data_IF_746098886889
#
_entry.id   IF_746098886889
#
_cell.length_a   1.000
_cell.length_b   1.000
_cell.length_c   1.000
_cell.angle_alpha   90.00
_cell.angle_beta   90.00
_cell.angle_gamma   90.00
#
_symmetry.space_group_name_H-M   'P 1'
#
loop_
_entity.id
_entity.type
_entity.pdbx_description
1 polymer ?
#
# COMPACT_ATOMS: atom_id res chain seq x y z
N UNK A 1 -17.09 -18.24 -12.68
CA UNK A 1 -16.30 -18.90 -12.15
C UNK A 1 -16.60 -20.22 -10.98
N UNK A 2 -16.90 -21.19 -11.05
CA UNK A 2 -17.06 -21.96 -9.77
C UNK A 2 -16.28 -22.43 -8.99
N UNK A 3 -16.33 -22.20 -7.99
CA UNK A 3 -15.57 -22.75 -6.56
C UNK A 3 -14.36 -23.43 -7.20
N UNK A 4 -14.62 -24.74 -7.82
CA UNK A 4 -13.58 -25.40 -8.33
C UNK A 4 -12.33 -24.59 -9.14
N UNK A 5 -12.96 -24.16 -10.10
CA UNK A 5 -12.47 -23.08 -11.01
C UNK A 5 -11.73 -22.15 -10.23
N UNK A 6 -12.06 -21.81 -9.31
CA UNK A 6 -11.47 -20.44 -8.01
C UNK A 6 -10.08 -21.23 -7.37
N UNK A 7 -10.55 -22.49 -6.43
CA UNK A 7 -9.61 -22.82 -6.31
C UNK A 7 -8.25 -23.31 -6.68
N UNK A 8 -8.50 -23.93 -8.48
CA UNK A 8 -7.18 -24.05 -9.48
C UNK A 8 -6.45 -23.30 -9.78
N UNK A 9 -7.55 -22.24 -10.20
CA UNK A 9 -6.82 -20.52 -10.08
C UNK A 9 -5.80 -19.93 -9.12
N UNK A 10 -6.35 -19.98 -7.79
CA UNK A 10 -5.80 -19.47 -6.66
C UNK A 10 -4.40 -20.75 -6.39
N UNK A 11 -4.76 -21.84 -6.80
CA UNK A 11 -3.36 -22.96 -6.62
C UNK A 11 -2.16 -22.34 -7.50
N UNK A 12 -2.62 -22.54 -8.80
CA UNK A 12 -1.37 -21.62 -9.82
C UNK A 12 -1.10 -20.22 -9.57
N UNK A 13 -1.68 -19.28 -8.73
CA UNK A 13 -0.74 -18.53 -8.74
C UNK A 13 0.33 -18.77 -7.61
N UNK A 14 0.19 -19.30 -6.81
CA UNK A 14 1.21 -19.62 -5.80
C UNK A 14 1.51 -20.97 -5.42
N UNK A 15 2.73 -20.97 -5.71
CA UNK A 15 4.08 -22.14 -5.87
C UNK A 15 3.88 -22.80 -4.46
N UNK A 16 2.82 -23.33 -3.77
CA UNK A 16 3.16 -23.45 -1.90
C UNK A 16 3.45 -25.10 -2.40
N UNK A 17 4.85 -25.51 -1.08
CA UNK A 17 4.76 -27.10 -1.74
C UNK A 17 3.55 -27.38 -1.53
N UNK A 18 3.40 -29.36 -2.12
CA UNK A 18 2.10 -30.19 -1.73
C UNK A 18 1.89 -29.98 -0.30
N UNK A 19 2.61 -30.68 0.26
CA UNK A 19 2.52 -30.53 2.11
C UNK A 19 1.51 -28.98 2.66
N UNK A 20 2.13 -28.03 2.06
CA UNK A 20 1.01 -26.82 2.70
C UNK A 20 0.13 -26.04 1.66
N UNK A 21 -0.27 -26.46 0.68
CA UNK A 21 -0.98 -26.35 -0.26
C UNK A 21 -2.57 -25.67 -0.06
N UNK A 22 -2.67 -26.78 0.95
CA UNK A 22 -4.28 -26.77 1.84
C UNK A 22 -4.42 -25.87 2.45
N UNK A 23 -3.33 -25.73 3.53
CA UNK A 23 -3.42 -24.17 4.49
C UNK A 23 -3.17 -23.19 4.71
N UNK A 24 -2.34 -22.78 3.31
CA UNK A 24 -2.31 -21.65 2.09
C UNK A 24 -3.28 -21.25 1.25
N UNK A 25 -3.56 -22.46 0.57
CA UNK A 25 -5.15 -22.05 0.53
C UNK A 25 -6.14 -21.41 1.04
N UNK A 26 -6.68 -22.36 1.95
CA UNK A 26 -7.58 -21.72 2.90
C UNK A 26 -7.34 -20.46 3.94
N UNK A 27 -6.16 -20.04 4.36
CA UNK A 27 -6.11 -18.94 4.40
C UNK A 27 -6.30 -17.78 3.68
N UNK A 28 -5.40 -18.08 2.23
CA UNK A 28 -5.54 -17.10 1.12
C UNK A 28 -7.57 -16.37 0.49
N UNK A 29 -7.83 -18.29 0.12
CA UNK A 29 -9.33 -17.63 0.25
C UNK A 29 -10.22 -17.12 0.93
N UNK A 30 -9.85 -17.59 2.56
CA UNK A 30 -10.55 -16.98 3.70
C UNK A 30 -10.35 -15.54 3.81
N UNK A 31 -8.93 -15.08 3.59
CA UNK A 31 -8.74 -13.38 3.32
C UNK A 31 -9.43 -12.88 2.11
N UNK A 32 -9.88 -13.24 1.19
CA UNK A 32 -10.59 -12.69 0.06
C UNK A 32 -11.81 -13.14 0.26
N UNK A 33 -12.88 -13.61 1.19
CA UNK A 33 -14.37 -13.35 1.13
C UNK A 33 -14.40 -12.69 2.63
N UNK A 34 -15.93 -12.10 2.19
CA UNK A 34 -16.19 -10.74 3.42
C UNK A 34 -16.38 -11.49 4.73
N UNK A 35 -16.03 -10.91 5.75
CA UNK A 35 -15.98 -11.73 6.97
C UNK A 35 -16.09 -10.76 8.18
N UNK A 36 -16.83 -10.60 9.41
CA UNK A 36 -16.47 -9.81 9.95
C UNK A 36 -15.23 -9.61 10.53
N UNK A 37 -14.63 -10.66 11.02
CA UNK A 37 -13.23 -10.23 11.48
C UNK A 37 -12.78 -11.48 11.04
N UNK A 38 -11.40 -11.58 10.16
CA UNK A 38 -10.33 -12.35 9.81
C UNK A 38 -9.54 -12.98 10.77
N UNK A 39 -9.85 -13.70 11.77
CA UNK A 39 -8.77 -14.33 13.05
C UNK A 39 -8.51 -15.45 12.72
N UNK A 40 -7.52 -16.30 13.12
CA UNK A 40 -7.19 -17.08 13.06
C UNK A 40 -8.33 -18.62 12.93
N UNK A 41 -9.11 -18.18 14.51
CA UNK A 41 -10.47 -19.19 14.77
C UNK A 41 -11.37 -19.10 13.62
N UNK A 42 -11.54 -17.51 13.07
CA UNK A 42 -12.72 -17.85 11.91
C UNK A 42 -11.96 -18.59 11.03
N UNK A 43 -10.79 -18.86 10.34
CA UNK A 43 -10.19 -19.44 9.28
C UNK A 43 -10.19 -20.85 9.62
N UNK A 44 -9.84 -21.49 10.68
CA UNK A 44 -9.90 -22.73 11.47
C UNK A 44 -11.47 -23.07 10.87
N UNK A 45 -12.61 -22.63 11.41
CA UNK A 45 -14.00 -22.59 10.99
C UNK A 45 -14.24 -22.97 9.41
N UNK A 46 -14.10 -21.89 9.03
CA UNK A 46 -14.22 -21.86 7.48
C UNK A 46 -13.82 -22.92 6.62
N UNK A 47 -12.38 -23.35 7.34
CA UNK A 47 -11.51 -24.64 6.30
C UNK A 47 -11.56 -25.74 6.88
N UNK A 48 -12.30 -25.96 7.78
CA UNK A 48 -11.99 -27.83 8.32
C UNK A 48 -10.64 -27.49 9.21
N UNK A 49 -9.97 -26.79 8.92
CA UNK A 49 -8.63 -26.97 9.36
C UNK A 49 -8.19 -26.64 11.07
N UNK A 50 -7.32 -27.30 11.77
CA UNK A 50 -7.34 -26.98 12.95
C UNK A 50 -6.49 -25.59 13.22
N UNK A 51 -6.80 -24.40 13.87
CA UNK A 51 -5.89 -23.28 13.92
C UNK A 51 -4.77 -23.19 14.35
N UNK A 52 -4.02 -24.24 14.90
CA UNK A 52 -2.56 -24.78 15.22
C UNK A 52 -2.09 -24.91 13.80
N UNK A 53 -2.14 -25.57 13.00
CA UNK A 53 -2.34 -25.50 11.19
C UNK A 53 -2.00 -23.94 10.81
N UNK A 54 -2.34 -23.11 10.99
CA UNK A 54 -2.76 -21.80 10.69
C UNK A 54 -1.72 -20.97 11.42
N UNK A 55 -1.57 -21.47 12.91
CA UNK A 55 -0.53 -20.51 13.65
C UNK A 55 1.00 -21.24 13.23
N UNK A 56 1.02 -22.17 13.27
CA UNK A 56 2.32 -22.86 12.26
C UNK A 56 3.18 -22.46 11.28
N UNK A 57 2.09 -22.76 10.14
CA UNK A 57 2.20 -22.25 8.86
C UNK A 57 2.68 -20.88 8.64
N UNK A 58 2.06 -19.70 9.38
CA UNK A 58 2.47 -17.95 9.67
C UNK A 58 4.13 -18.17 10.25
N UNK A 59 4.27 -18.62 11.45
CA UNK A 59 5.41 -19.10 12.43
C UNK A 59 6.61 -19.48 11.63
N UNK A 60 5.98 -20.85 11.05
CA UNK A 60 7.70 -21.67 10.65
C UNK A 60 7.52 -21.59 8.90
N UNK A 61 6.72 -20.36 8.11
CA UNK A 61 6.87 -20.40 6.35
C UNK A 61 6.70 -18.72 6.38
N UNK A 62 7.79 -17.66 6.74
CA UNK A 62 7.40 -16.58 6.68
C UNK A 62 8.37 -15.97 5.09
N UNK A 63 8.84 -16.95 4.67
CA UNK A 63 10.01 -16.97 3.26
C UNK A 63 8.84 -17.10 2.53
N UNK A 64 7.70 -18.23 2.30
CA UNK A 64 6.99 -18.30 1.41
C UNK A 64 5.90 -16.94 1.19
N UNK A 65 5.57 -16.75 2.30
CA UNK A 65 4.09 -15.45 1.89
C UNK A 65 5.17 -14.67 1.39
N UNK A 66 6.45 -13.94 1.75
CA UNK A 66 7.32 -12.38 1.19
C UNK A 66 7.69 -13.23 -0.43
N UNK A 67 7.89 -14.48 -0.69
CA UNK A 67 8.53 -14.95 -1.66
C UNK A 67 7.40 -14.92 -2.76
N UNK A 68 5.87 -15.29 -2.51
CA UNK A 68 4.53 -15.60 -3.05
C UNK A 68 4.52 -13.91 -3.07
N UNK A 69 4.16 -13.15 -2.28
CA UNK A 69 4.11 -11.66 -2.56
C UNK A 69 5.03 -11.11 -3.45
N UNK A 70 6.08 -11.36 -4.01
CA UNK A 70 7.40 -10.56 -4.69
C UNK A 70 6.83 -11.31 -5.88
N UNK A 71 6.10 -12.79 -6.11
CA UNK A 71 6.34 -13.31 -7.42
C UNK A 71 4.16 -12.13 -8.05
N UNK A 72 3.76 -12.22 -7.06
CA UNK A 72 2.47 -12.03 -7.19
C UNK A 72 2.50 -10.16 -8.03
N UNK A 73 3.22 -9.47 -7.11
CA UNK A 73 3.81 -8.10 -7.42
C UNK A 73 4.28 -7.99 -8.92
N UNK A 74 5.03 -8.38 -8.97
CA UNK A 74 5.91 -8.71 -10.14
C UNK A 74 4.96 -9.51 -11.45
N UNK A 75 4.05 -10.59 -11.26
CA UNK A 75 2.95 -10.81 -12.59
C UNK A 75 2.19 -9.80 -12.74
N UNK A 76 1.67 -9.08 -11.68
CA UNK A 76 0.80 -8.04 -11.80
C UNK A 76 1.03 -6.72 -12.24
N UNK A 77 2.53 -6.33 -12.31
CA UNK A 77 3.03 -5.38 -12.45
C UNK A 77 3.67 -6.08 -14.08
N UNK A 78 3.86 -6.92 -14.49
CA UNK A 78 4.07 -7.25 -16.16
C UNK A 78 3.30 -7.63 -17.11
N UNK A 79 1.04 -7.56 -16.40
CA UNK A 79 0.47 -7.76 -17.05
C UNK A 79 -0.12 -6.36 -17.00
N UNK A 80 0.10 -5.57 -16.62
CA UNK A 80 -0.10 -3.85 -16.62
C UNK A 80 0.97 -3.44 -17.59
N UNK A 81 2.10 -3.53 -17.42
CA UNK A 81 2.83 -3.18 -18.40
C UNK A 81 3.04 -3.24 -19.62
N UNK A 82 2.30 -4.38 -19.93
CA UNK A 82 2.31 -5.03 -21.65
C UNK A 82 1.41 -3.93 -22.28
N UNK A 83 0.65 -2.92 -21.64
CA UNK A 83 -0.09 -1.50 -22.45
C UNK A 83 0.33 -0.65 -20.75
N UNK A 84 1.32 -0.27 -20.35
CA UNK A 84 1.53 0.53 -19.91
C UNK A 84 1.19 2.47 -20.46
N UNK A 85 0.91 2.94 -19.94
CA UNK A 85 0.32 4.84 -20.38
C UNK A 85 0.75 5.64 -19.39
N UNK A 86 0.65 7.08 -19.54
CA UNK A 86 0.84 8.15 -18.66
C UNK A 86 -0.06 7.95 -17.54
N UNK A 87 0.15 8.21 -16.47
CA UNK A 87 -0.41 8.15 -15.20
C UNK A 87 -1.25 9.37 -15.29
N UNK A 88 -2.92 9.27 -14.44
CA UNK A 88 -4.04 10.44 -14.39
C UNK A 88 -4.68 10.09 -15.79
N UNK A 89 -4.77 9.20 -16.44
CA UNK A 89 -4.99 8.88 -17.88
C UNK A 89 -4.50 10.12 -18.63
N UNK A 90 -3.52 9.78 -18.89
CA UNK A 90 -2.31 10.36 -19.78
C UNK A 90 -2.14 12.23 -19.59
N UNK A 91 -2.56 12.37 -18.45
CA UNK A 91 -2.34 13.71 -17.54
C UNK A 91 -0.91 14.41 -17.24
N UNK A 92 -0.41 13.24 -16.85
CA UNK A 92 1.51 13.27 -16.21
C UNK A 92 2.40 12.90 -17.28
N UNK A 93 3.41 13.60 -16.61
CA UNK A 93 4.46 13.05 -17.66
C UNK A 93 5.16 11.45 -17.04
N UNK A 94 4.40 11.20 -15.88
CA UNK A 94 5.43 9.90 -15.90
C UNK A 94 4.39 8.99 -16.27
N UNK A 95 4.89 7.62 -16.22
CA UNK A 95 3.96 5.91 -16.17
C UNK A 95 3.93 5.43 -15.24
N UNK A 96 4.99 5.65 -14.32
CA UNK A 96 5.15 5.11 -13.18
C UNK A 96 4.75 5.79 -11.79
N UNK A 97 4.41 5.72 -10.82
CA UNK A 97 4.69 6.08 -9.23
C UNK A 97 5.17 5.44 -8.67
N UNK A 98 5.99 5.51 -7.46
CA UNK A 98 6.22 4.44 -6.55
C UNK A 98 5.92 5.09 -4.97
N UNK A 99 4.68 5.13 -4.25
CA UNK A 99 4.13 5.97 -3.53
C UNK A 99 4.91 5.26 -2.15
N UNK A 100 5.33 5.84 -1.50
CA UNK A 100 5.83 5.74 0.22
C UNK A 100 5.29 6.35 1.45
N UNK A 101 4.37 5.25 2.15
CA UNK A 101 4.27 5.82 3.12
C UNK A 101 3.84 4.53 4.16
N UNK A 102 3.79 5.27 5.81
CA UNK A 102 3.54 4.16 6.74
C UNK A 102 2.50 3.88 7.60
N UNK A 103 1.85 2.72 7.79
CA UNK A 103 0.53 2.66 8.15
C UNK A 103 1.16 1.71 9.77
N UNK A 104 0.46 1.85 10.66
CA UNK A 104 0.32 1.12 12.33
C UNK A 104 -0.58 -0.02 12.17
N UNK A 105 -0.04 -1.02 12.77
CA UNK A 105 -0.90 -2.25 12.96
C UNK A 105 -1.59 -2.50 14.52
N UNK A 106 -2.66 -1.76 14.97
CA UNK A 106 -2.92 -1.81 16.24
C UNK A 106 -2.88 -3.22 16.64
N UNK A 107 -2.49 -3.48 17.95
CA UNK A 107 -2.07 -4.49 18.93
C UNK A 107 -3.03 -4.40 20.16
N UNK A 108 -3.07 -5.15 20.64
CA UNK A 108 -3.71 -5.28 21.97
C UNK A 108 -3.03 -6.03 23.34
N UNK A 109 -2.44 -6.95 22.64
CA UNK A 109 -1.27 -7.54 23.79
C UNK A 109 0.49 -7.17 23.04
N UNK A 110 0.78 -6.45 24.42
CA UNK A 110 1.43 -5.43 24.70
C UNK A 110 2.82 -6.72 25.06
N UNK A 111 2.69 -7.86 24.96
CA UNK A 111 3.57 -9.05 25.09
C UNK A 111 4.06 -9.68 23.88
N UNK A 112 3.20 -8.92 22.76
CA UNK A 112 3.76 -9.59 21.46
C UNK A 112 4.93 -8.94 21.05
N UNK A 113 6.07 -9.59 20.28
CA UNK A 113 7.51 -9.50 19.83
C UNK A 113 7.11 -8.27 19.07
N UNK A 114 8.26 -7.54 18.95
CA UNK A 114 8.72 -5.69 18.28
C UNK A 114 7.61 -4.83 18.58
N UNK A 115 6.33 -5.21 19.59
CA UNK A 115 5.29 -3.68 19.94
C UNK A 115 6.08 -2.66 20.27
N UNK A 116 5.30 -1.68 20.17
CA UNK A 116 5.60 -0.21 20.44
C UNK A 116 4.34 0.79 20.90
N UNK A 117 5.12 1.52 21.59
CA UNK A 117 3.67 2.76 21.51
C UNK A 117 4.40 4.09 20.25
N UNK A 118 3.07 4.27 19.64
CA UNK A 118 3.59 5.39 18.68
C UNK A 118 2.46 6.76 18.98
N UNK A 119 2.46 7.64 18.73
CA UNK A 119 2.13 8.73 18.49
C UNK A 119 1.14 8.88 17.10
N UNK A 120 0.03 8.93 18.00
CA UNK A 120 -1.36 9.06 16.66
C UNK A 120 -2.14 10.01 16.65
N UNK A 121 -2.34 11.34 15.80
CA UNK A 121 -3.14 12.16 16.46
C UNK A 121 -2.81 13.12 17.49
N UNK A 122 -3.93 13.08 18.70
CA UNK A 122 -4.30 13.53 20.34
C UNK A 122 -3.60 12.52 21.07
N UNK A 123 -3.49 11.23 20.41
CA UNK A 123 -2.73 9.96 21.38
C UNK A 123 -2.07 8.73 21.01
N UNK A 124 -2.44 7.65 21.19
CA UNK A 124 -1.72 6.78 20.34
C UNK A 124 -1.61 5.62 20.52
N UNK A 125 -0.98 4.91 20.02
CA UNK A 125 -1.13 3.53 18.97
C UNK A 125 -0.29 2.60 19.73
N UNK A 126 -0.83 1.17 20.16
CA UNK A 126 0.11 0.26 20.80
C UNK A 126 0.43 -0.74 19.60
N UNK A 127 1.26 -0.74 18.65
CA UNK A 127 1.62 -1.86 17.52
C UNK A 127 2.41 -1.98 16.92
N UNK A 128 2.67 -2.21 15.74
CA UNK A 128 3.65 -2.95 14.65
C UNK A 128 3.35 -1.67 13.52
N UNK A 129 4.08 -0.59 13.36
CA UNK A 129 4.69 -0.14 11.92
C UNK A 129 4.95 -0.73 10.70
N UNK A 130 4.91 -0.54 9.38
CA UNK A 130 5.12 -1.09 8.17
C UNK A 130 4.74 0.11 7.51
N UNK A 131 5.85 0.43 7.13
CA UNK A 131 6.54 1.38 5.76
C UNK A 131 5.89 0.00 4.65
N UNK A 132 4.71 1.06 3.94
CA UNK A 132 4.34 0.42 2.46
C UNK A 132 5.42 1.52 1.61
N UNK A 133 5.92 -0.29 0.72
CA UNK A 133 6.45 0.67 -1.06
C UNK A 133 4.99 -0.25 -1.90
N UNK A 134 4.10 1.14 -2.67
CA UNK A 134 4.08 0.06 -4.21
C UNK A 134 4.24 1.42 -5.21
N UNK A 135 3.57 0.68 -6.22
CA UNK A 135 3.90 0.71 -7.75
C UNK A 135 2.42 1.26 -7.97
N UNK A 136 2.18 2.49 -8.60
CA UNK A 136 1.34 2.62 -9.50
C UNK A 136 1.45 2.67 -10.93
N UNK A 137 0.36 1.69 -11.84
CA UNK A 137 0.97 1.06 -13.35
C UNK A 137 -0.83 1.16 -13.30
N UNK A 138 -0.72 2.37 -14.94
CA UNK A 138 -2.29 2.51 -15.24
C UNK A 138 -3.38 3.21 -14.00
N UNK A 139 -3.30 3.63 -13.38
CA UNK A 139 -3.48 4.09 -11.84
C UNK A 139 -4.28 2.99 -11.06
N UNK A 140 -3.25 2.03 -11.29
CA UNK A 140 -3.75 0.57 -10.44
C UNK A 140 -2.63 0.40 -9.61
N UNK A 141 -2.74 0.20 -8.04
CA UNK A 141 -1.97 0.18 -6.83
C UNK A 141 -1.35 -1.49 -6.47
N UNK A 142 -0.24 -1.64 -7.12
CA UNK A 142 0.36 -2.79 -6.43
C UNK A 142 1.38 -2.56 -5.35
N UNK A 143 1.23 -3.19 -4.00
CA UNK A 143 2.04 -3.36 -2.96
C UNK A 143 2.77 -4.22 -3.24
N UNK A 144 4.54 -3.64 -2.42
CA UNK A 144 5.87 -4.41 -2.96
C UNK A 144 5.80 -5.28 -1.44
N UNK A 145 6.82 -5.83 -0.95
CA UNK A 145 7.07 -6.69 0.14
C UNK A 145 6.93 -5.19 1.20
N UNK A 146 6.41 -5.23 2.60
CA UNK A 146 6.32 -3.80 2.90
C UNK A 146 7.83 -4.34 4.33
N UNK A 147 8.05 -2.59 4.79
CA UNK A 147 9.25 -2.93 5.47
C UNK A 147 8.93 -2.93 7.11
N UNK A 148 9.37 -3.48 8.09
CA UNK A 148 8.91 -3.52 9.10
C UNK A 148 9.77 -2.70 9.94
N UNK A 149 8.98 -1.99 10.68
CA UNK A 149 9.86 -1.08 11.56
C UNK A 149 10.48 -1.79 13.15
N UNK A 150 11.87 -1.95 13.31
CA UNK A 150 12.21 -2.77 14.89
C UNK A 150 12.20 -1.85 15.68
N UNK A 151 11.67 -1.96 17.06
CA UNK A 151 11.81 -0.95 18.11
C UNK A 151 13.59 -1.31 18.41
N UNK A 152 13.94 -0.64 19.44
CA UNK A 152 15.50 -0.47 19.68
C UNK A 152 15.33 -1.65 20.54
N UNK A 153 14.34 -1.88 21.48
CA UNK A 153 14.12 -3.30 22.26
C UNK A 153 14.66 -4.16 20.98
N UNK A 154 13.52 -4.28 20.22
CA UNK A 154 13.27 -5.50 19.61
C UNK A 154 14.82 -5.65 18.93
N UNK A 155 15.61 -5.03 18.67
CA UNK A 155 16.72 -4.69 18.02
C UNK A 155 17.72 -5.39 19.03
N UNK A 156 17.99 -4.45 19.58
CA UNK A 156 18.85 -5.17 20.80
C UNK A 156 19.00 -6.87 21.58
N UNK A 157 17.26 -7.48 21.78
CA UNK A 157 17.00 -8.84 22.03
C UNK A 157 17.59 -9.79 20.33
N UNK A 158 17.61 -8.85 19.75
CA UNK A 158 17.63 -10.33 18.66
C UNK A 158 18.98 -10.23 17.50
N UNK A 159 19.86 -8.85 18.34
CA UNK A 159 21.13 -8.74 17.91
C UNK A 159 21.05 -8.08 16.16
N UNK A 160 20.21 -7.17 16.19
CA UNK A 160 20.05 -6.70 14.83
C UNK A 160 20.14 -5.24 14.87
N UNK A 161 20.81 -4.63 14.65
CA UNK A 161 21.77 -3.45 14.15
C UNK A 161 20.01 -2.61 13.88
N UNK A 162 19.70 -1.54 14.58
CA UNK A 162 19.06 -0.61 14.57
C UNK A 162 19.02 0.50 13.61
N UNK A 163 17.66 0.50 13.01
CA UNK A 163 18.05 1.22 11.23
C UNK A 163 16.62 2.88 11.34
N UNK A 164 16.87 4.11 10.89
CA UNK A 164 15.64 4.69 10.95
C UNK A 164 15.01 3.94 9.92
N UNK A 165 13.59 4.26 9.99
CA UNK A 165 12.73 4.26 8.93
C UNK A 165 13.12 4.65 7.59
N UNK A 166 13.72 5.89 7.52
CA UNK A 166 14.81 6.56 6.07
C UNK A 166 15.76 5.87 6.01
N UNK A 167 16.60 5.55 6.46
CA UNK A 167 17.45 4.47 6.17
C UNK A 167 16.98 3.18 5.48
N UNK A 168 16.58 3.17 6.06
CA UNK A 168 15.27 1.22 5.51
C UNK A 168 14.65 1.59 4.01
N UNK A 169 13.97 3.00 3.92
CA UNK A 169 13.59 3.07 2.80
C UNK A 169 14.67 3.47 1.52
N UNK A 170 16.13 4.06 1.78
CA UNK A 170 16.75 4.36 0.96
C UNK A 170 17.76 3.22 1.00
N UNK A 171 17.82 1.75 1.26
CA UNK A 171 17.93 0.87 1.00
C UNK A 171 17.30 -0.16 0.46
N UNK A 172 15.90 -0.27 0.76
CA UNK A 172 15.35 -0.64 -0.27
C UNK A 172 14.74 -0.03 -1.68
N UNK A 173 14.59 1.14 -1.67
CA UNK A 173 14.71 1.72 -3.22
C UNK A 173 16.68 1.73 -3.60
N UNK A 174 17.49 1.59 -3.33
CA UNK A 174 18.94 1.34 -3.74
C UNK A 174 18.54 -0.50 -4.49
N UNK A 175 17.92 -1.24 -3.83
CA UNK A 175 17.80 -2.66 -4.05
C UNK A 175 16.60 -2.88 -5.34
N UNK A 176 15.63 -1.52 -5.28
CA UNK A 176 14.47 -2.20 -6.16
C UNK A 176 14.91 -2.01 -7.57
N UNK A 177 15.17 -3.31 -8.05
CA UNK A 177 15.02 -3.60 -9.78
C UNK A 177 13.89 -3.24 -10.48
N UNK A 178 13.08 -2.07 -10.99
CA UNK A 178 12.23 -2.15 -11.81
C UNK A 178 11.81 -2.93 -13.01
N UNK A 179 12.80 -3.62 -13.81
CA UNK A 179 12.91 -3.91 -14.86
C UNK A 179 12.54 -5.48 -14.51
N UNK A 180 12.74 -5.89 -13.24
CA UNK A 180 11.90 -7.38 -12.73
C UNK A 180 10.38 -7.53 -12.69
N UNK A 181 9.95 -5.67 -12.88
CA UNK A 181 8.36 -5.90 -12.25
C UNK A 181 7.60 -4.77 -14.15
N UNK A 182 8.38 -4.40 -14.76
CA UNK A 182 7.56 -3.81 -15.58
C UNK A 182 8.84 -3.95 -17.07
N UNK A 183 9.96 -4.23 -17.25
CA UNK A 183 10.87 -5.02 -18.05
C UNK A 183 11.72 -3.57 -18.26
N UNK A 184 12.26 -3.22 -19.77
CA UNK A 184 12.71 -2.17 -19.67
C UNK A 184 11.97 -1.04 -19.98
N UNK A 185 12.76 -0.08 -19.42
CA UNK A 185 11.95 1.28 -18.97
C UNK A 185 12.14 2.72 -19.08
N UNK A 186 12.21 3.72 -19.42
CA UNK A 186 12.55 4.92 -19.08
C UNK A 186 12.70 5.30 -17.90
N UNK A 187 13.59 5.64 -17.30
CA UNK A 187 14.06 6.20 -15.47
C UNK A 187 12.98 7.55 -15.42
N UNK A 188 13.20 8.46 -16.81
CA UNK A 188 12.73 9.49 -16.51
C UNK A 188 11.21 9.50 -16.66
N UNK A 189 10.49 8.15 -16.62
CA UNK A 189 8.96 8.02 -16.62
C UNK A 189 8.51 7.53 -15.54
N UNK A 190 9.30 7.65 -14.54
CA UNK A 190 9.12 7.03 -13.17
C UNK A 190 9.20 8.11 -12.09
N UNK A 191 8.35 8.58 -10.97
CA UNK A 191 8.43 9.26 -10.02
C UNK A 191 8.08 8.75 -8.60
N UNK A 192 8.64 8.84 -7.74
CA UNK A 192 8.47 8.07 -6.52
C UNK A 192 7.59 10.07 -5.78
N UNK A 193 6.78 9.05 -4.89
CA UNK A 193 5.64 10.32 -4.23
C UNK A 193 5.59 9.66 -2.59
N UNK A 194 5.56 11.03 -1.75
CA UNK A 194 5.94 10.58 0.03
C UNK A 194 5.42 12.27 0.24
N UNK A 195 5.32 11.35 1.88
CA UNK A 195 4.83 12.59 2.56
C UNK A 195 5.71 13.25 3.42
N UNK A 196 6.07 14.56 4.04
CA UNK A 196 6.71 15.13 4.78
C UNK A 196 7.68 14.14 5.57
N UNK A 197 7.21 13.43 6.16
CA UNK A 197 7.68 12.17 7.18
C UNK A 197 9.20 11.80 6.05
N UNK A 198 9.03 11.40 4.92
CA UNK A 198 10.39 11.38 4.07
C UNK A 198 11.05 12.59 3.45
N UNK A 199 10.70 13.67 3.86
CA UNK A 199 11.63 14.59 3.75
C UNK A 199 13.04 14.75 4.14
N UNK A 200 13.65 13.94 2.94
CA UNK A 200 14.98 13.26 4.09
C UNK A 200 15.83 13.80 2.19
N UNK A 201 16.86 14.09 2.84
CA UNK A 201 18.26 14.37 1.40
C UNK A 201 18.85 13.05 1.07
N UNK A 202 18.64 12.09 1.70
CA UNK A 202 19.30 10.82 1.68
C UNK A 202 18.12 10.03 0.82
N UNK A 203 17.07 9.83 0.57
CA UNK A 203 16.01 9.65 -0.46
C UNK A 203 15.79 10.20 -1.27
N UNK A 204 16.20 11.83 -1.10
CA UNK A 204 15.84 12.54 -2.31
C UNK A 204 17.46 12.50 -3.13
N UNK A 205 18.43 12.13 -2.55
CA UNK A 205 19.60 11.83 -3.54
C UNK A 205 19.24 10.10 -3.90
N UNK A 206 18.95 9.35 -3.01
CA UNK A 206 18.99 7.89 -3.39
C UNK A 206 17.67 8.12 -4.88
N UNK A 207 16.35 9.19 -4.71
CA UNK A 207 15.59 8.95 -6.64
C UNK A 207 16.54 9.33 -7.11
N UNK A 208 16.89 10.48 -7.11
CA UNK A 208 17.72 10.98 -7.82
C UNK A 208 19.40 10.01 -8.92
N UNK A 209 19.63 9.44 -8.17
CA UNK A 209 20.86 8.77 -8.29
C UNK A 209 20.27 7.24 -9.42
N UNK A 210 18.87 7.16 -8.96
CA UNK A 210 18.49 6.09 -9.75
C UNK A 210 18.07 6.81 -11.64
N UNK A 211 18.33 7.92 -11.89
CA UNK A 211 17.68 8.99 -12.52
C UNK A 211 16.06 9.08 -12.24
N UNK A 212 15.26 8.38 -11.02
CA UNK A 212 13.68 8.86 -10.84
C UNK A 212 13.58 10.06 -11.05
N UNK A 213 12.27 10.69 -11.12
CA UNK A 213 12.21 11.97 -10.49
C UNK A 213 11.14 11.72 -8.99
N UNK A 214 11.16 13.38 -8.07
CA UNK A 214 10.16 12.65 -6.91
C UNK A 214 9.36 14.25 -6.85
N UNK A 215 8.06 13.76 -6.19
CA UNK A 215 7.63 14.97 -5.52
C UNK A 215 7.73 14.25 -3.94
N UNK A 216 7.94 15.51 -3.91
CA UNK A 216 7.30 14.86 -1.74
C UNK A 216 7.39 16.31 -1.00
N UNK A 217 6.87 15.88 -0.15
CA UNK A 217 5.95 16.81 0.92
C UNK A 217 6.96 17.47 1.59
N UNK A 218 7.18 19.15 1.82
CA UNK A 218 8.43 19.63 2.87
C UNK A 218 8.02 19.53 4.01
N UNK A 219 8.59 19.40 4.88
CA UNK A 219 8.62 19.89 6.28
C UNK A 219 8.52 21.33 6.37
N UNK A 220 7.87 22.40 6.94
CA UNK A 220 7.87 23.57 6.98
C UNK A 220 9.11 24.35 7.29
N UNK A 221 9.87 23.82 8.25
CA UNK A 221 10.97 24.44 8.78
C UNK A 221 12.35 23.89 7.88
N UNK A 222 12.11 23.20 6.34
CA UNK A 222 13.32 22.61 5.61
C UNK A 222 13.63 23.87 5.26
N UNK A 223 14.96 24.04 5.24
CA UNK A 223 15.98 24.97 4.53
C UNK A 223 16.24 25.11 2.64
N UNK A 224 15.70 26.01 2.60
CA UNK A 224 16.28 26.20 0.41
C UNK A 224 17.06 27.95 0.64
N UNK A 225 18.22 27.58 -0.43
CA UNK A 225 18.38 28.80 -0.77
C UNK A 225 17.86 29.13 -2.18
N UNK A 226 17.12 30.08 -2.24
CA UNK A 226 16.55 30.70 -3.72
C UNK A 226 17.51 31.26 -4.47
N UNK A 227 17.47 31.01 -5.85
CA UNK A 227 17.64 31.16 -7.03
C UNK A 227 17.42 32.18 -8.19
N UNK A 228 16.39 31.89 -8.37
CA UNK A 228 15.62 32.69 -9.56
C UNK A 228 14.17 32.90 -9.22
N UNK A 229 13.51 33.85 -9.26
CA UNK A 229 12.37 34.25 -9.32
C UNK A 229 11.81 34.99 -10.84
N UNK A 230 11.09 34.42 -12.05
CA UNK A 230 11.00 34.88 -12.77
C UNK A 230 11.55 36.59 -13.04
N UNK A 231 12.45 36.35 -14.36
CA UNK A 231 13.11 37.75 -14.10
C UNK A 231 14.11 38.51 -13.27
N UNK A 232 13.46 38.38 -12.09
CA UNK A 232 14.16 39.49 -10.90
C UNK A 232 14.92 37.69 -10.50
N UNK A 233 16.49 38.29 -9.71
CA UNK A 233 16.93 37.35 -9.42
C UNK A 233 17.29 37.89 -7.62
N UNK A 234 16.14 36.90 -7.31
CA UNK A 234 16.35 37.49 -5.56
C UNK A 234 17.77 36.42 -5.22
N UNK A 235 18.99 37.11 -4.91
CA UNK A 235 19.45 36.78 -3.79
C UNK A 235 19.61 36.63 -2.28
N UNK A 236 18.88 35.64 -2.32
CA UNK A 236 18.91 35.29 -0.20
C UNK A 236 20.41 34.92 0.04
N UNK A 237 20.78 36.00 0.88
CA UNK A 237 22.50 35.87 1.34
C UNK A 237 22.49 34.52 2.24
N UNK A 238 21.09 33.67 2.50
CA UNK A 238 21.73 32.41 3.09
C UNK A 238 20.47 31.53 2.81
N UNK A 239 20.47 29.88 3.83
CA UNK A 239 19.81 29.24 3.97
C UNK A 239 17.94 30.13 4.68
N UNK A 240 17.33 29.68 4.53
CA UNK A 240 15.62 30.44 4.89
C UNK A 240 15.21 29.28 4.67
N UNK A 241 13.67 29.20 5.78
CA UNK A 241 12.76 28.16 6.24
C UNK A 241 11.59 28.42 5.05
N UNK A 242 11.40 27.23 4.11
CA UNK A 242 10.89 27.33 3.08
C UNK A 242 9.31 27.97 3.18
N UNK A 243 8.70 27.74 4.45
CA UNK A 243 7.78 28.65 5.03
C UNK A 243 7.78 30.04 4.89
N UNK A 244 8.91 30.42 5.44
CA UNK A 244 9.17 31.86 5.70
C UNK A 244 9.63 32.54 4.01
N UNK A 245 10.17 31.82 3.15
CA UNK A 245 10.29 32.22 1.89
C UNK A 245 9.15 32.55 1.32
N UNK A 246 8.40 31.81 1.32
CA UNK A 246 7.01 31.73 0.71
C UNK A 246 6.03 32.72 1.09
N UNK A 247 6.48 33.48 2.52
CA UNK A 247 5.89 34.37 3.18
C UNK A 247 6.04 35.82 2.91
N UNK A 248 7.50 36.22 2.60
CA UNK A 248 8.41 36.49 2.29
C UNK A 248 8.50 37.21 1.54
N UNK A 249 8.15 36.59 0.26
CA UNK A 249 8.08 37.20 -1.07
C UNK A 249 6.84 36.82 -1.55
N UNK A 250 5.82 38.06 -1.38
CA UNK A 250 5.01 38.37 -1.33
C UNK A 250 4.35 38.97 -2.76
N UNK A 251 5.73 39.03 -3.80
CA UNK A 251 5.68 39.88 -5.45
C UNK A 251 5.78 38.65 -5.96
N UNK A 252 5.45 37.25 -5.57
CA UNK A 252 5.47 35.82 -6.00
C UNK A 252 3.59 35.79 -6.38
N UNK A 253 3.16 36.29 -7.69
CA UNK A 253 1.81 35.99 -8.09
C UNK A 253 1.19 34.55 -7.63
N UNK A 254 -0.20 34.60 -7.20
CA UNK A 254 -0.58 33.25 -6.77
C UNK A 254 -1.39 32.64 -8.33
N UNK A 255 -0.71 31.58 -9.11
CA UNK A 255 -1.51 31.51 -9.91
C UNK A 255 -2.04 29.93 -9.58
N UNK A 256 -4.13 30.09 -10.53
CA UNK A 256 -4.97 29.37 -10.07
C UNK A 256 -5.03 28.03 -10.45
N UNK A 257 -4.64 26.95 -9.89
CA UNK A 257 -4.92 25.67 -10.74
C UNK A 257 -6.20 24.55 -10.38
N UNK A 258 -6.49 24.35 -11.45
CA UNK A 258 -7.96 23.25 -11.72
C UNK A 258 -7.92 21.79 -11.58
N UNK A 259 -7.71 20.80 -10.37
CA UNK A 259 -6.87 19.68 -10.43
C UNK A 259 -8.66 18.53 -10.16
N UNK A 260 -8.75 17.89 -11.11
CA UNK A 260 -10.07 16.91 -10.92
C UNK A 260 -10.12 16.07 -9.34
N UNK A 261 -11.03 15.99 -9.08
CA UNK A 261 -11.44 14.97 -7.76
C UNK A 261 -11.00 13.55 -7.93
N UNK A 262 -11.10 13.15 -8.80
CA UNK A 262 -11.57 11.68 -9.25
C UNK A 262 -11.29 12.13 -10.61
N UNK A 263 -10.63 10.66 -10.98
CA UNK A 263 -10.42 10.47 -12.70
C UNK A 263 -12.04 10.29 -13.53
N UNK A 264 -13.26 10.04 -12.50
CA UNK A 264 -14.81 9.82 -13.30
C UNK A 264 -15.33 10.88 -12.84
N UNK A 265 -14.46 12.09 -12.38
CA UNK A 265 -15.80 13.22 -11.38
C UNK A 265 -15.82 13.85 -12.46
N UNK A 266 -16.57 15.06 -12.48
CA UNK A 266 -16.55 16.40 -13.47
C UNK A 266 -16.24 17.30 -12.64
N UNK A 267 -16.15 17.12 -11.41
CA UNK A 267 -15.99 17.96 -9.84
C UNK A 267 -14.30 18.57 -9.97
N UNK A 268 -13.37 19.46 -9.81
CA UNK A 268 -12.61 19.89 -9.73
C UNK A 268 -12.51 20.43 -8.38
N UNK A 269 -11.13 20.66 -8.19
CA UNK A 269 -10.95 21.37 -6.88
C UNK A 269 -10.20 22.67 -7.63
N UNK A 270 -10.03 23.90 -6.47
CA UNK A 270 -9.03 25.16 -7.00
C UNK A 270 -8.58 25.22 -6.17
N UNK A 271 -6.93 25.28 -6.56
CA UNK A 271 -5.73 25.71 -5.30
C UNK A 271 -5.12 26.89 -6.46
N UNK A 272 -4.55 27.63 -5.00
CA UNK A 272 -4.13 28.57 -5.37
C UNK A 272 -2.21 28.27 -4.74
N UNK A 273 -1.31 28.52 -6.05
CA UNK A 273 0.17 28.23 -6.00
C UNK A 273 0.94 28.80 -6.27
N UNK A 274 1.99 28.80 -5.79
CA UNK A 274 2.97 29.71 -6.12
C UNK A 274 4.44 28.67 -6.12
N UNK A 275 5.30 29.00 -7.64
CA UNK A 275 6.27 27.82 -7.81
C UNK A 275 7.55 28.52 -8.09
N UNK A 276 8.55 28.06 -7.49
CA UNK A 276 10.12 29.06 -7.48
C UNK A 276 10.83 27.14 -7.65
N UNK A 277 12.08 27.97 -8.67
CA UNK A 277 13.08 27.40 -8.69
C UNK A 277 14.43 27.49 -7.33
N UNK A 278 14.19 26.34 -5.96
CA UNK A 278 15.79 26.73 -5.25
C UNK A 278 16.71 25.64 -5.15
N UNK A 279 17.55 25.82 -4.22
CA UNK A 279 18.11 24.47 -3.68
C UNK A 279 18.28 24.10 -2.51
N UNK A 280 18.12 22.86 -2.24
CA UNK A 280 17.85 22.35 -0.91
C UNK A 280 19.00 21.44 -0.50
N UNK A 281 19.29 22.14 0.25
CA UNK A 281 20.56 21.75 1.29
C UNK A 281 20.62 20.37 1.38
N UNK A 282 21.71 20.08 0.83
CA UNK A 282 22.48 19.27 0.37
C UNK A 282 21.85 18.22 -0.45
N UNK A 283 21.21 18.51 -1.36
CA UNK A 283 20.22 17.85 -2.70
C UNK A 283 20.75 18.52 -3.74
N UNK A 284 20.55 19.71 -4.02
CA UNK A 284 20.57 20.61 -5.01
C UNK A 284 19.58 21.25 -5.35
N UNK A 285 19.75 21.40 -7.21
CA UNK A 285 18.59 22.69 -7.41
C UNK A 285 17.05 21.33 -7.70
N UNK A 286 16.12 22.32 -7.25
CA UNK A 286 14.59 21.65 -7.10
C UNK A 286 13.92 22.53 -7.39
N UNK A 287 12.43 22.57 -7.90
CA UNK A 287 10.94 22.82 -8.30
C UNK A 287 10.40 22.82 -6.41
N UNK A 288 10.42 23.95 -6.36
CA UNK A 288 9.34 24.34 -4.78
C UNK A 288 7.98 24.72 -5.28
N UNK A 289 6.79 24.12 -5.09
CA UNK A 289 5.82 24.59 -4.70
C UNK A 289 5.02 24.53 -3.45
N UNK A 290 4.72 25.86 -3.12
CA UNK A 290 3.81 26.19 -2.53
C UNK A 290 2.24 26.24 -2.75
N UNK A 291 1.32 25.15 -2.51
CA UNK A 291 -0.23 25.17 -2.56
C UNK A 291 -1.14 25.54 -1.31
N UNK A 292 -2.03 26.25 -1.75
CA UNK A 292 -3.78 26.25 -0.63
C UNK A 292 -4.45 26.28 -1.00
N UNK A 293 -5.49 25.44 -0.48
CA UNK A 293 -6.80 25.60 -1.22
C UNK A 293 -7.58 27.08 -1.08
N UNK A 294 -8.04 27.21 -2.46
CA UNK A 294 -8.89 28.30 -2.69
C UNK A 294 -10.22 28.84 -1.92
N UNK A 295 -10.67 28.24 -1.30
CA UNK A 295 -11.74 28.15 -0.59
C UNK A 295 -11.73 28.60 0.64
N UNK A 296 -10.58 28.08 1.37
CA UNK A 296 -10.07 28.45 2.73
C UNK A 296 -8.64 28.89 2.57
N UNK A 297 -8.30 29.92 2.28
CA UNK A 297 -7.05 30.59 1.81
C UNK A 297 -5.54 30.61 2.48
N UNK A 298 -6.51 30.56 3.94
CA UNK A 298 -5.78 30.72 5.32
C UNK A 298 -5.56 29.06 5.78
N UNK A 299 -5.80 28.04 5.12
CA UNK A 299 -5.95 26.67 5.63
C UNK A 299 -4.24 26.32 5.17
N UNK A 300 -4.17 25.15 5.81
CA UNK A 300 -2.88 24.54 5.51
C UNK A 300 -2.06 24.54 4.20
N UNK A 301 -1.22 25.47 4.19
CA UNK A 301 -0.31 25.30 2.90
C UNK A 301 0.58 23.88 2.96
N UNK A 302 1.07 23.25 1.97
CA UNK A 302 1.43 22.53 1.52
C UNK A 302 2.90 22.79 0.61
N UNK A 303 3.89 22.66 1.16
CA UNK A 303 5.73 22.58 0.59
C UNK A 303 5.58 21.41 -0.17
N UNK A 304 5.85 21.47 -1.55
CA UNK A 304 6.34 20.26 -2.11
C UNK A 304 7.46 20.50 -3.34
N UNK A 305 8.63 19.88 -3.49
CA UNK A 305 9.99 19.42 -3.90
C UNK A 305 9.78 18.41 -4.82
N UNK A 306 10.12 18.99 -6.20
CA UNK A 306 10.03 18.23 -7.51
C UNK A 306 11.51 18.27 -8.38
N UNK A 307 11.84 17.64 -8.60
CA UNK A 307 13.63 17.29 -9.17
C UNK A 307 13.19 17.56 -10.87
N UNK A 308 11.98 16.97 -11.68
CA UNK A 308 11.48 17.59 -12.91
C UNK A 308 11.28 19.02 -13.20
N UNK A 309 12.30 19.56 -13.67
CA UNK A 309 12.12 20.67 -14.51
C UNK A 309 11.19 21.04 -15.20
N UNK A 310 10.62 20.10 -16.38
CA UNK A 310 9.37 20.51 -17.15
C UNK A 310 8.52 20.05 -16.60
N UNK A 311 8.14 19.87 -15.80
CA UNK A 311 6.78 19.37 -15.00
C UNK A 311 6.27 20.87 -13.92
N UNK A 312 4.71 21.35 -14.99
CA UNK A 312 4.27 22.54 -14.46
C UNK A 312 3.58 22.33 -13.08
N UNK A 313 3.08 23.36 -12.51
CA UNK A 313 2.53 22.99 -11.22
C UNK A 313 1.06 22.23 -11.28
N UNK A 314 0.60 22.07 -11.97
CA UNK A 314 -0.45 21.51 -12.03
C UNK A 314 -0.61 20.21 -11.84
N UNK A 315 0.75 19.19 -13.21
CA UNK A 315 1.19 18.07 -12.97
C UNK A 315 1.74 17.65 -11.48
N UNK A 316 2.75 18.71 -11.01
CA UNK A 316 3.44 18.50 -10.15
C UNK A 316 1.76 18.21 -8.37
N UNK A 317 1.21 19.05 -8.55
CA UNK A 317 0.12 18.87 -7.61
C UNK A 317 -1.11 17.38 -7.95
N UNK A 318 -1.26 17.66 -9.37
CA UNK A 318 -1.76 15.95 -9.59
C UNK A 318 -1.01 14.68 -9.26
N UNK A 319 0.10 14.71 -9.34
CA UNK A 319 1.42 14.15 -9.00
C UNK A 319 1.48 13.17 -7.82
N UNK A 320 1.58 14.60 -6.39
CA UNK A 320 1.41 14.76 -5.48
C UNK A 320 0.11 13.78 -4.93
N UNK A 321 -0.81 14.13 -5.58
CA UNK A 321 -2.24 13.76 -5.43
C UNK A 321 -2.57 11.97 -5.23
N UNK A 322 -2.07 11.54 -6.17
CA UNK A 322 -2.13 10.24 -6.56
C UNK A 322 -1.18 9.34 -5.03
N UNK A 323 -0.58 10.27 -4.37
CA UNK A 323 -0.22 9.49 -3.00
C UNK A 323 -0.93 8.86 -2.69
N UNK A 324 -2.54 9.84 -2.75
CA UNK A 324 -3.44 9.05 -1.93
C UNK A 324 -3.79 7.80 -1.92
N UNK A 325 -3.75 7.51 -2.92
CA UNK A 325 -3.39 5.93 -3.47
C UNK A 325 -3.17 4.68 -2.48
N UNK A 326 -2.41 4.95 -1.74
CA UNK A 326 -1.48 3.97 -0.91
C UNK A 326 -2.90 4.74 0.62
N UNK A 327 -3.21 5.40 1.01
CA UNK A 327 -3.63 5.79 2.18
C UNK A 327 -4.95 4.67 1.67
N UNK A 328 -5.94 4.65 0.08
CA UNK A 328 -6.76 3.83 0.00
C UNK A 328 -6.41 2.70 0.16
N UNK A 329 -5.18 1.75 -0.12
CA UNK A 329 -4.40 0.50 0.16
C UNK A 329 -4.76 0.08 1.59
N UNK A 330 -4.18 1.08 2.35
CA UNK A 330 -4.07 0.77 3.81
C UNK A 330 -5.57 0.56 4.36
N UNK A 331 -6.58 1.69 4.05
CA UNK A 331 -7.83 1.34 4.12
C UNK A 331 -8.20 0.00 4.24
N UNK A 332 -8.17 -0.13 2.67
CA UNK A 332 -9.06 -1.35 2.05
C UNK A 332 -7.95 -3.06 3.13
N UNK A 333 -7.15 -2.88 3.18
CA UNK A 333 -6.15 -4.26 3.92
C UNK A 333 -6.88 -4.11 5.64
N UNK A 334 -7.07 -2.62 6.07
CA UNK A 334 -7.67 -3.14 7.57
C UNK A 334 -8.74 -3.40 7.74
N UNK A 335 -9.27 -2.95 6.79
CA UNK A 335 -11.61 -2.68 6.71
C UNK A 335 -11.67 -4.35 6.58
N UNK A 336 -11.10 -4.61 5.47
CA UNK A 336 -11.27 -5.50 4.13
C UNK A 336 -10.61 -7.23 4.14
N UNK A 337 -9.70 -6.67 4.99
CA UNK A 337 -8.51 -7.88 4.47
C UNK A 337 -8.10 -8.37 6.12
N UNK A 338 -8.23 -8.06 7.30
CA UNK A 338 -7.98 -8.35 8.75
C UNK A 338 -6.70 -8.02 9.05
N UNK A 339 -5.73 -7.15 8.61
CA UNK A 339 -4.51 -6.43 8.54
C UNK A 339 -4.65 -6.18 10.11
N UNK A 340 -5.28 -6.11 11.00
CA UNK A 340 -5.04 -6.24 12.48
C UNK A 340 -5.93 -7.57 13.24
N UNK A 341 -6.23 -8.45 12.59
CA UNK A 341 -7.03 -9.28 13.01
C UNK A 341 -6.51 -10.40 13.92
N UNK A 342 -5.20 -10.76 13.40
CA UNK A 342 -4.53 -12.18 13.93
C UNK A 342 -3.66 -11.60 15.06
N UNK A 343 -3.95 -12.74 15.98
CA UNK A 343 -3.08 -12.57 17.33
C UNK A 343 -2.27 -13.55 17.16
N UNK A 344 -0.94 -12.78 16.77
CA UNK A 344 0.16 -13.93 16.91
C UNK A 344 0.99 -12.97 17.95
N UNK A 345 1.96 -14.22 18.55
CA UNK A 345 3.14 -13.68 19.94
C UNK A 345 4.46 -13.19 18.99
N UNK A 346 4.80 -13.90 18.38
CA UNK A 346 5.72 -13.72 17.81
C UNK A 346 5.69 -12.95 16.24
N UNK A 347 6.74 -11.95 16.27
CA UNK A 347 6.81 -11.08 15.00
C UNK A 347 7.10 -11.69 13.71
N UNK A 348 7.86 -13.18 13.67
CA UNK A 348 7.59 -13.99 11.87
C UNK A 348 6.30 -13.89 11.83
N UNK A 349 5.59 -14.56 12.50
CA UNK A 349 3.87 -14.76 12.35
C UNK A 349 3.52 -13.74 11.67
N UNK A 350 3.70 -12.29 12.52
CA UNK A 350 2.93 -11.17 12.13
C UNK A 350 2.97 -10.99 10.80
N UNK A 351 4.51 -10.72 10.49
CA UNK A 351 5.23 -10.51 9.16
C UNK A 351 4.72 -11.55 7.92
N UNK A 352 4.37 -12.91 8.15
CA UNK A 352 3.93 -13.78 7.37
C UNK A 352 2.52 -13.37 6.80
N UNK A 353 1.77 -13.10 7.98
CA UNK A 353 0.32 -12.44 8.11
C UNK A 353 -0.17 -11.32 7.11
N UNK A 354 0.78 -10.31 7.23
CA UNK A 354 1.26 -9.39 6.38
C UNK A 354 1.47 -9.49 4.62
N UNK A 355 2.06 -10.39 5.00
CA UNK A 355 2.57 -10.61 3.49
C UNK A 355 1.65 -11.70 2.38
N UNK A 356 0.69 -12.17 3.81
CA UNK A 356 -0.69 -12.68 2.85
C UNK A 356 -1.44 -12.24 2.61
N UNK A 357 -1.93 -11.20 3.47
CA UNK A 357 -2.99 -10.12 3.19
C UNK A 357 -2.55 -9.31 1.66
N UNK A 358 -1.27 -9.02 1.32
CA UNK A 358 -0.99 -8.69 0.63
C UNK A 358 -0.76 -9.63 -0.76
N UNK A 359 -0.85 -10.33 -0.39
CA UNK A 359 -1.21 -11.50 -1.76
C UNK A 359 -2.79 -11.93 -1.98
N UNK A 360 -3.74 -11.96 -0.83
CA UNK A 360 -5.09 -11.79 -0.91
C UNK A 360 -5.32 -10.31 -1.81
N UNK A 361 -5.21 -9.50 -1.69
CA UNK A 361 -5.60 -7.81 -2.25
C UNK A 361 -4.70 -7.89 -3.73
N UNK A 362 -3.48 -8.68 -4.16
CA UNK A 362 -3.30 -8.69 -5.50
C UNK A 362 -4.03 -10.00 -6.40
N UNK A 363 -4.46 -10.56 -5.76
CA UNK A 363 -5.11 -11.98 -6.05
C UNK A 363 -6.53 -11.51 -6.52
N UNK A 364 -7.05 -10.18 -5.90
CA UNK A 364 -8.25 -9.99 -6.29
C UNK A 364 -7.88 -9.30 -6.81
N UNK A 365 -7.39 -8.63 -7.63
CA UNK A 365 -6.87 -7.73 -8.56
C UNK A 365 -6.53 -8.42 -9.62
N UNK A 366 -6.22 -9.60 -9.95
CA UNK A 366 -5.94 -10.19 -10.73
C UNK A 366 -7.04 -11.86 -11.05
N UNK A 367 -8.05 -11.58 -10.03
CA UNK A 367 -8.86 -12.75 -9.94
C UNK A 367 -9.89 -12.28 -11.70
N UNK A 368 -10.00 -13.46 -12.17
CA UNK A 368 -10.80 -13.09 -14.03
C UNK A 368 -12.26 -13.36 -13.38
N UNK A 369 -12.93 -13.15 -12.59
CA UNK A 369 -14.17 -12.85 -12.14
C UNK A 369 -15.29 -12.01 -13.09
N UNK A 370 -15.97 -12.71 -13.74
CA UNK A 370 -17.11 -12.32 -14.91
C UNK A 370 -18.41 -11.24 -13.59
N UNK A 371 -18.45 -10.52 -14.27
CA UNK A 371 -19.16 -9.46 -13.54
C UNK A 371 -18.45 -8.44 -12.86
N UNK A 372 -17.59 -8.22 -12.76
CA UNK A 372 -16.70 -6.97 -12.28
C UNK A 372 -15.51 -6.35 -12.87
N UNK A 373 -15.84 -5.44 -13.43
CA UNK A 373 -14.95 -4.29 -13.79
C UNK A 373 -13.99 -4.51 -13.87
N UNK A 374 -12.62 -4.45 -14.63
CA UNK A 374 -11.43 -4.30 -14.38
C UNK A 374 -11.19 -3.40 -13.10
N UNK A 375 -11.90 -2.44 -12.69
CA UNK A 375 -11.85 -1.76 -12.29
C UNK A 375 -12.74 -1.74 -10.87
N UNK A 376 -13.74 -2.74 -10.47
CA UNK A 376 -14.73 -3.04 -9.56
C UNK A 376 -13.70 -2.69 -7.78
N UNK A 377 -14.56 -1.90 -7.07
CA UNK A 377 -14.20 -1.97 -5.86
C UNK A 377 -13.69 -3.21 -5.31
N UNK A 378 -12.89 -3.26 -4.34
CA UNK A 378 -12.26 -4.20 -3.57
C UNK A 378 -13.72 -5.33 -2.99
N UNK A 379 -14.40 -4.60 -2.12
CA UNK A 379 -15.82 -4.90 -1.22
C UNK A 379 -16.15 -5.64 -2.58
N UNK A 380 -16.74 -5.34 -3.61
CA UNK A 380 -17.55 -5.75 -5.25
C UNK A 380 -16.69 -7.57 -5.22
N UNK A 381 -15.52 -7.29 -5.50
CA UNK A 381 -14.65 -8.48 -5.88
C UNK A 381 -14.54 -9.40 -4.47
N UNK A 382 -14.85 -9.20 -3.01
CA UNK A 382 -14.88 -10.05 -2.23
C UNK A 382 -16.42 -10.69 -2.20
N UNK A 383 -17.70 -9.79 -2.00
CA UNK A 383 -18.89 -10.27 -2.32
C UNK A 383 -18.86 -10.92 -3.29
N UNK A 384 -18.52 -11.24 -4.84
CA UNK A 384 -18.51 -12.50 -5.84
C UNK A 384 -17.78 -13.34 -5.58
N UNK A 385 -16.98 -12.89 -4.52
CA UNK A 385 -16.07 -14.12 -4.47
C UNK A 385 -16.77 -15.36 -2.66
N UNK A 386 -17.32 -14.17 -2.19
CA UNK A 386 -18.18 -14.67 -1.29
C UNK A 386 -19.33 -15.39 -1.78
N UNK A 387 -20.08 -14.78 -2.77
CA UNK A 387 -21.19 -15.65 -3.21
C UNK A 387 -21.00 -16.93 -4.06
N UNK A 388 -19.87 -17.49 -4.80
CA UNK A 388 -19.17 -18.39 -5.15
C UNK A 388 -18.69 -19.83 -4.11
N UNK A 389 -18.14 -19.57 -2.94
CA UNK A 389 -18.01 -20.17 -1.89
C UNK A 389 -19.44 -20.44 -1.47
N UNK A 390 -20.38 -19.16 -0.86
CA UNK A 390 -21.56 -19.86 -0.60
C UNK A 390 -22.47 -20.56 -1.50
N UNK A 391 -21.99 -20.87 -2.51
CA UNK A 391 -22.80 -21.75 -3.47
C UNK A 391 -22.28 -22.72 -3.73
N UNK A 392 -21.11 -23.02 -2.99
CA UNK A 392 -21.02 -24.29 -3.06
C UNK A 392 -21.08 -25.22 -1.77
N UNK A 393 -21.44 -24.10 -0.66
CA UNK A 393 -22.10 -24.85 0.30
C UNK A 393 -23.04 -24.75 0.46
N UNK A 394 -23.97 -24.54 -0.32
CA UNK A 394 -25.66 -24.43 -0.26
C UNK A 394 -25.59 -25.80 -0.87
N UNK A 395 -24.73 -26.12 -1.84
CA UNK A 395 -24.81 -27.51 -2.96
C UNK A 395 -24.30 -28.55 -2.15
N UNK A 396 -23.27 -28.29 -1.15
CA UNK A 396 -22.78 -29.55 -0.43
C UNK A 396 -24.00 -30.04 0.27
N UNK A 397 -24.58 -28.57 0.99
CA UNK A 397 -25.43 -29.53 2.09
C UNK A 397 -27.15 -29.73 1.22
N UNK A 398 -27.13 -29.30 0.20
CA UNK A 398 -28.17 -29.95 -0.87
C UNK A 398 -27.91 -31.64 -1.23
N UNK A 399 -26.45 -31.86 -1.38
CA UNK A 399 -25.87 -32.97 -1.85
C UNK A 399 -26.13 -34.13 -0.04
N UNK A 400 -25.89 -33.65 0.95
CA UNK A 400 -25.81 -34.22 1.95
C UNK A 400 -26.89 -34.47 2.49
N UNK A 401 -28.54 -33.63 2.43
CA UNK A 401 -29.84 -33.98 2.57
C UNK A 401 -30.26 -34.74 1.20
N UNK A 402 -29.59 -35.16 0.65
CA UNK A 402 -30.08 -35.85 -0.35
C UNK A 402 -29.71 -37.12 -0.29
N UNK A 403 -28.04 -37.20 0.18
CA UNK A 403 -27.80 -38.46 0.87
C UNK A 403 -28.72 -38.91 2.13
N UNK A 404 -29.05 -38.33 2.70
CA UNK A 404 -29.45 -38.37 4.19
C UNK A 404 -31.39 -38.81 4.14
N UNK A 405 -31.53 -38.68 2.82
CA UNK A 405 -33.17 -38.91 2.40
C UNK A 405 -34.08 -37.98 3.23
N UNK A 406 -33.55 -36.42 3.70
CA UNK A 406 -33.99 -35.44 4.14
C UNK A 406 -33.25 -34.71 5.47
N UNK A 407 -33.93 -33.86 5.69
CA UNK A 407 -33.14 -32.96 6.91
C UNK A 407 -33.58 -33.35 8.18
N UNK A 408 -34.65 -34.47 8.43
CA UNK A 408 -34.63 -35.18 9.92
C UNK A 408 -33.50 -36.33 10.47
N UNK A 409 -33.46 -37.11 9.32
CA UNK A 409 -32.30 -38.32 8.86
C UNK A 409 -30.68 -37.46 8.98
N UNK A 410 -30.55 -36.24 8.31
CA UNK A 410 -29.57 -35.02 8.94
C UNK A 410 -29.51 -34.66 10.67
N UNK A 411 -30.52 -34.36 10.78
CA UNK A 411 -30.29 -33.71 12.00
C UNK A 411 -29.98 -35.06 12.82
N UNK A 412 -30.71 -35.67 12.90
CA UNK A 412 -30.21 -37.37 13.68
C UNK A 412 -28.70 -37.65 13.92
N UNK A 413 -28.62 -37.85 12.76
CA UNK A 413 -26.91 -37.85 12.52
C UNK A 413 -26.12 -36.82 12.59
N UNK A 414 -26.15 -35.64 12.36
CA UNK A 414 -25.24 -34.42 13.16
C UNK A 414 -25.58 -34.51 14.70
N UNK A 415 -26.52 -34.70 15.61
CA UNK A 415 -26.86 -34.65 16.91
C UNK A 415 -25.99 -35.56 17.72
N UNK A 416 -26.22 -36.92 17.02
CA UNK A 416 -25.20 -38.50 17.06
C UNK A 416 -23.80 -38.16 17.16
N UNK A 417 -23.55 -37.30 15.68
CA UNK A 417 -21.59 -37.21 15.50
C UNK A 417 -21.61 -35.83 16.88
N UNK A 418 -22.38 -35.06 17.09
CA UNK A 418 -22.28 -34.01 18.31
C UNK A 418 -22.02 -34.40 19.61
N UNK A 419 -22.31 -35.22 19.69
CA UNK A 419 -22.35 -36.62 21.24
C UNK A 419 -21.41 -37.47 21.20
N UNK A 420 -21.25 -37.83 20.15
CA UNK A 420 -19.54 -38.69 19.86
C UNK A 420 -18.12 -37.85 20.34
N UNK A 421 -18.09 -36.24 19.97
CA UNK A 421 -17.33 -35.35 20.22
C UNK A 421 -17.13 -35.01 21.64
#
# INVERSE_FOLDING_TARGET
MTYSELNHWIRRQIPAPKRLQTVCFGLILFLMISVRKHSLKAASQFSGLHISQFSRFLSNHPGLAKSSLSQLSRKQSKILAKRIRFLANNKLPWKIAIIIDSTLQTRFNRHSDNVKRFNHGAGFVIGHQWTNIVLMINDQVIPLPPIPFHSKRYCRSNKIQYQTENTMVCQYLRGLNLEEYIGVHNSKHVVVLADSGYDSKDIEKTVASKKWHYIIALKKKRTVKTVKIFKNTIKSKGWIQVAILFKKYRCLKWSTVRVPVNSTRKKRMEFRVRQITGYLRNVGKTQLVCSEFKKRPQGRRKYLACNDFKAVPRQILMGYRLRWAIEIFHKHIKMFLGFEDVAAKWFTAVQSHVHWIYCAYILMNLCPIRGVEKNGSIVQKQELISRIVMLREKSRVRQLLTRFNGIDAFKSELQQALEAL
#
